data_IF_520587460447
#
_entry.id   IF_520587460447
#
_cell.length_a   1.000
_cell.length_b   1.000
_cell.length_c   1.000
_cell.angle_alpha   90.00
_cell.angle_beta   90.00
_cell.angle_gamma   90.00
#
_symmetry.space_group_name_H-M   'P 1'
#
loop_
_entity.id
_entity.type
_entity.pdbx_description
1 polymer ?
#
# COMPACT_ATOMS: atom_id res chain seq x y z
N UNK A 1 -7.70 3.01 -11.65
CA UNK A 1 -7.48 3.59 -10.74
C UNK A 1 -7.70 5.08 -10.88
N UNK A 2 -9.03 5.11 -11.94
CA UNK A 2 -8.85 5.74 -12.52
C UNK A 2 -10.28 6.69 -11.88
N UNK A 3 -10.86 6.73 -10.74
CA UNK A 3 -11.66 6.57 -9.60
C UNK A 3 -10.79 7.62 -8.37
N UNK A 4 -9.54 7.76 -8.37
CA UNK A 4 -8.42 8.46 -7.39
C UNK A 4 -8.46 9.65 -7.83
N UNK A 5 -8.81 10.51 -6.72
CA UNK A 5 -8.52 11.77 -7.25
C UNK A 5 -6.91 12.00 -7.24
N UNK A 6 -6.73 13.60 -8.40
CA UNK A 6 -5.11 13.68 -8.22
C UNK A 6 -4.25 13.76 -6.75
N UNK A 7 -5.33 14.13 -5.54
CA UNK A 7 -4.67 14.26 -4.46
C UNK A 7 -4.27 12.21 -4.10
N UNK A 8 -5.37 11.79 -4.21
CA UNK A 8 -5.46 10.71 -3.35
C UNK A 8 -4.19 10.17 -4.56
N UNK A 9 -3.95 9.94 -6.02
CA UNK A 9 -3.30 9.65 -6.66
C UNK A 9 -1.94 9.89 -6.12
N UNK A 10 -1.25 11.27 -5.89
CA UNK A 10 0.04 11.37 -5.18
C UNK A 10 -0.03 10.81 -3.63
N UNK A 11 -0.83 10.63 -3.33
CA UNK A 11 -0.33 9.73 -2.04
C UNK A 11 -0.13 8.24 -2.13
N UNK A 12 -0.87 7.66 -3.26
CA UNK A 12 -0.68 5.89 -3.89
C UNK A 12 0.77 5.96 -4.47
N UNK A 13 1.54 7.38 -4.61
CA UNK A 13 2.65 7.71 -5.34
C UNK A 13 3.36 7.25 -3.85
N UNK A 14 2.78 8.35 -3.09
CA UNK A 14 4.39 8.60 -1.98
C UNK A 14 4.44 7.42 -1.55
N UNK A 15 3.40 6.37 -1.08
CA UNK A 15 2.83 5.63 -0.58
C UNK A 15 4.46 4.12 -1.19
N UNK A 16 4.30 4.09 -2.48
CA UNK A 16 5.30 3.19 -3.38
C UNK A 16 6.76 3.80 -3.34
N UNK A 17 6.40 4.94 -3.00
CA UNK A 17 8.30 5.98 -2.83
C UNK A 17 8.50 5.37 -1.20
N UNK A 18 7.60 5.23 -0.17
CA UNK A 18 7.69 4.98 1.01
C UNK A 18 8.24 3.41 0.96
N UNK A 19 7.72 2.78 0.36
CA UNK A 19 7.73 1.34 0.48
C UNK A 19 9.41 1.00 -0.27
N UNK A 20 9.41 1.85 -1.01
CA UNK A 20 10.67 1.98 -1.93
C UNK A 20 12.38 1.90 -1.23
N UNK A 21 11.97 3.34 -0.42
CA UNK A 21 12.97 3.90 0.29
C UNK A 21 13.11 2.56 1.72
N UNK A 22 12.19 2.19 2.27
CA UNK A 22 12.13 0.77 2.91
C UNK A 22 13.18 -0.30 3.09
N UNK A 23 12.94 -0.14 1.55
CA UNK A 23 13.68 -1.41 0.60
C UNK A 23 12.34 -3.00 0.94
N UNK A 24 10.96 -2.25 0.98
CA UNK A 24 10.02 -3.17 1.24
C UNK A 24 9.67 -3.72 -0.33
N UNK A 25 9.08 -4.80 -0.66
CA UNK A 25 9.12 -5.29 -1.91
C UNK A 25 7.86 -5.92 -1.94
N UNK A 26 7.07 -4.88 -1.49
CA UNK A 26 5.46 -4.81 -1.76
C UNK A 26 4.39 -3.11 -1.38
N UNK A 27 3.45 -3.07 -1.44
CA UNK A 27 3.11 -1.68 -0.83
C UNK A 27 1.82 -2.68 -0.24
N UNK A 28 1.83 -2.19 1.36
CA UNK A 28 0.61 -2.88 2.47
C UNK A 28 0.18 -1.34 2.70
N UNK A 29 -0.02 -1.39 4.24
CA UNK A 29 -1.79 -0.56 4.34
C UNK A 29 -0.58 0.49 5.63
N UNK A 30 0.52 0.13 5.73
CA UNK A 30 1.47 0.72 6.22
C UNK A 30 2.06 1.72 5.57
N UNK A 31 2.36 1.63 4.39
CA UNK A 31 2.93 2.43 3.02
C UNK A 31 2.09 3.29 2.80
N UNK A 32 0.46 2.63 2.39
CA UNK A 32 -0.82 3.45 2.09
C UNK A 32 -0.67 4.58 3.56
N UNK A 33 -0.46 4.01 4.73
CA UNK A 33 -0.56 5.39 6.02
C UNK A 33 0.61 6.26 6.00
N UNK A 34 1.65 5.93 5.27
CA UNK A 34 3.00 7.14 5.41
C UNK A 34 2.88 7.63 3.99
N UNK A 35 2.13 7.02 3.36
CA UNK A 35 2.09 8.31 1.99
C UNK A 35 0.57 9.26 2.41
N UNK A 36 0.15 8.77 3.45
CA UNK A 36 -1.07 9.88 3.56
C UNK A 36 -0.52 10.92 4.27
N UNK A 37 0.44 10.36 5.84
CA UNK A 37 0.92 11.95 6.30
C UNK A 37 2.69 12.22 5.38
N UNK A 38 2.32 11.88 4.54
CA UNK A 38 3.29 12.75 3.50
C UNK A 38 2.23 13.58 1.83
N UNK A 39 1.74 13.69 2.19
CA UNK A 39 0.74 14.75 1.40
C UNK A 39 0.24 15.62 2.21
N UNK A 40 1.06 16.76 2.79
CA UNK A 40 1.45 18.05 3.34
C UNK A 40 0.33 18.50 3.15
N UNK A 41 -0.46 19.04 2.38
CA UNK A 41 -1.45 19.57 1.40
C UNK A 41 -2.77 18.83 2.08
N UNK A 42 -2.43 17.64 2.26
CA UNK A 42 -3.97 16.75 2.29
C UNK A 42 -4.68 16.53 3.73
N UNK A 43 -5.90 16.93 3.64
CA UNK A 43 -7.10 16.55 4.74
C UNK A 43 -6.74 15.70 6.11
N UNK A 44 -6.66 14.29 5.17
CA UNK A 44 -6.16 12.92 5.82
C UNK A 44 -4.90 13.15 6.85
N UNK A 45 -4.13 13.84 6.31
CA UNK A 45 -2.73 14.34 6.82
C UNK A 45 -2.75 14.95 8.06
N UNK A 46 -3.43 15.91 8.13
CA UNK A 46 -3.71 17.23 9.32
C UNK A 46 -4.53 16.62 9.98
N UNK A 47 -5.49 15.25 9.71
CA UNK A 47 -6.48 14.54 11.30
C UNK A 47 -5.76 13.55 11.83
N UNK A 48 -4.73 12.95 11.04
CA UNK A 48 -3.66 12.60 11.68
C UNK A 48 -2.90 12.99 12.58
N UNK A 49 -1.98 14.30 12.09
CA UNK A 49 -0.86 15.08 13.29
C UNK A 49 -2.00 15.55 13.98
N UNK A 50 -3.24 15.75 13.88
CA UNK A 50 -4.13 16.51 15.17
C UNK A 50 -4.38 15.71 16.08
N UNK A 51 -4.23 14.16 16.02
CA UNK A 51 -4.01 12.97 16.83
C UNK A 51 -2.88 12.75 17.15
N UNK A 52 -1.79 13.23 16.82
CA UNK A 52 -0.49 13.64 17.34
C UNK A 52 0.22 11.77 16.36
N UNK A 53 0.03 11.81 15.56
CA UNK A 53 0.90 10.84 14.52
C UNK A 53 1.27 11.77 13.21
N UNK A 54 2.94 11.56 13.47
CA UNK A 54 3.35 12.50 12.28
C UNK A 54 4.28 11.63 11.44
N UNK A 55 4.74 11.62 9.69
CA UNK A 55 5.00 10.93 9.02
C UNK A 55 6.48 10.25 9.76
N UNK A 56 7.29 10.86 10.50
CA UNK A 56 9.13 10.74 11.18
C UNK A 56 8.84 9.63 12.00
N UNK A 57 7.71 9.94 13.05
CA UNK A 57 7.27 8.77 13.96
C UNK A 57 6.79 7.68 13.14
N UNK A 58 5.83 7.76 12.69
CA UNK A 58 5.18 6.66 11.80
C UNK A 58 6.44 5.61 11.07
N UNK A 59 7.16 6.21 10.34
CA UNK A 59 8.23 5.76 9.40
C UNK A 59 9.48 5.30 10.64
N UNK A 60 9.79 5.34 11.81
CA UNK A 60 10.46 5.03 13.04
C UNK A 60 9.79 3.50 13.31
N UNK A 61 8.78 3.78 13.36
CA UNK A 61 7.64 2.43 14.21
C UNK A 61 7.66 1.78 13.23
N UNK A 62 7.57 1.77 12.01
CA UNK A 62 7.61 0.89 10.80
C UNK A 62 9.03 -0.22 10.74
N UNK A 63 9.81 1.06 11.01
CA UNK A 63 11.34 0.64 10.89
C UNK A 63 11.53 -0.62 12.05
N UNK A 64 10.81 -0.17 13.49
CA UNK A 64 11.24 -1.20 14.49
C UNK A 64 10.27 -2.49 14.21
N UNK A 65 9.29 -2.46 13.91
CA UNK A 65 8.33 -3.59 13.34
C UNK A 65 9.16 -4.57 12.39
N UNK A 66 10.07 -3.83 10.94
CA UNK A 66 10.50 -4.69 10.12
C UNK A 66 11.70 -5.47 10.83
N UNK A 67 12.29 -4.47 11.81
CA UNK A 67 13.60 -5.20 12.85
C UNK A 67 13.38 -6.53 13.45
N UNK A 68 11.86 -5.88 13.69
CA UNK A 68 11.17 -7.35 14.94
C UNK A 68 10.44 -8.12 14.51
N UNK A 69 10.69 -8.54 12.63
CA UNK A 69 10.40 -9.76 11.39
C UNK A 69 9.04 -9.59 12.23
N UNK A 70 8.15 -8.49 11.90
CA UNK A 70 6.63 -8.23 12.07
C UNK A 70 6.38 -7.97 10.60
N UNK A 71 7.05 -7.55 10.26
CA UNK A 71 6.95 -7.17 8.52
C UNK A 71 7.69 -7.95 7.91
N UNK A 72 7.31 -8.22 6.41
CA UNK A 72 8.64 -8.95 5.84
C UNK A 72 9.53 -8.00 5.52
N UNK A 73 10.77 -7.64 5.49
CA UNK A 73 11.69 -7.45 4.63
C UNK A 73 11.71 -7.95 3.26
N UNK A 74 12.15 -7.22 2.20
CA UNK A 74 12.26 -7.47 0.82
C UNK A 74 13.42 -9.02 1.15
N UNK A 75 12.60 -10.81 0.96
CA UNK A 75 13.64 -11.60 0.99
C UNK A 75 13.77 -12.12 -0.50
N UNK A 76 14.93 -11.28 -0.91
CA UNK A 76 15.67 -11.25 -2.42
C UNK A 76 14.76 -10.33 -3.13
N UNK A 77 14.91 -9.26 -2.92
CA UNK A 77 14.65 -8.00 -3.98
C UNK A 77 15.83 -8.74 -4.84
N UNK A 78 15.21 -9.26 -6.16
CA UNK A 78 15.82 -9.27 -7.41
C UNK A 78 16.13 -7.71 -7.88
N UNK A 79 15.68 -6.77 -7.58
CA UNK A 79 16.24 -5.53 -8.51
C UNK A 79 17.37 -5.18 -6.97
N UNK A 80 16.99 -5.27 -5.63
CA UNK A 80 18.38 -4.87 -5.57
C UNK A 80 19.75 -5.76 -5.74
N UNK A 81 19.68 -7.26 -5.60
CA UNK A 81 20.36 -7.71 -6.10
C UNK A 81 20.95 -7.35 -7.80
N UNK A 82 20.16 -6.97 -8.27
CA UNK A 82 20.45 -6.66 -9.82
C UNK A 82 21.22 -5.51 -9.84
N UNK A 83 20.47 -4.03 -8.77
CA UNK A 83 21.29 -2.78 -8.83
C UNK A 83 22.61 -3.34 -7.93
N UNK A 84 23.04 -4.16 -6.75
CA UNK A 84 24.29 -4.37 -6.51
C UNK A 84 25.34 -4.73 -7.58
N UNK A 85 24.86 -5.32 -9.04
CA UNK A 85 25.45 -5.53 -10.30
C UNK A 85 25.64 -4.73 -11.07
N UNK A 86 24.59 -3.39 -10.99
CA UNK A 86 24.53 -2.05 -11.59
C UNK A 86 23.32 -2.15 -12.83
N UNK A 87 22.51 -2.82 -12.73
CA UNK A 87 21.29 -3.15 -13.02
C UNK A 87 19.80 -2.38 -12.20
N UNK A 88 19.86 -0.77 -12.75
CA UNK A 88 18.59 -0.28 -11.79
C UNK A 88 17.41 -0.70 -12.59
N UNK A 89 16.52 -1.76 -12.34
CA UNK A 89 15.23 -1.85 -12.80
C UNK A 89 14.17 -0.79 -12.73
N UNK A 90 14.33 0.50 -12.27
CA UNK A 90 13.80 1.20 -12.02
C UNK A 90 14.08 2.38 -12.93
N UNK A 91 14.91 2.64 -12.97
CA UNK A 91 15.83 3.53 -14.73
C UNK A 91 15.35 2.48 -15.58
N UNK A 92 15.60 0.98 -15.82
CA UNK A 92 15.01 0.82 -17.17
C UNK A 92 13.26 0.83 -17.43
N UNK A 93 12.75 0.65 -15.84
CA UNK A 93 11.39 0.60 -16.69
C UNK A 93 10.90 2.39 -16.47
N UNK A 94 11.81 2.99 -16.12
CA UNK A 94 11.74 4.28 -16.34
C UNK A 94 11.81 4.77 -17.80
N UNK A 95 12.87 4.39 -19.08
CA UNK A 95 13.46 4.56 -20.17
C UNK A 95 12.44 3.93 -20.92
N UNK A 96 12.05 2.45 -20.34
CA UNK A 96 11.35 2.18 -21.25
C UNK A 96 9.27 3.14 -21.71
N UNK A 97 9.14 3.34 -20.48
CA UNK A 97 8.15 4.05 -20.26
C UNK A 97 8.42 5.20 -21.34
N UNK A 98 9.38 6.27 -21.32
CA UNK A 98 9.75 7.48 -22.21
C UNK A 98 9.81 7.17 -23.34
N UNK A 99 10.26 5.62 -23.95
CA UNK A 99 10.62 5.57 -25.04
C UNK A 99 9.06 5.07 -25.95
N UNK A 100 8.34 3.79 -24.79
CA UNK A 100 7.67 3.62 -25.46
C UNK A 100 6.13 3.63 -25.33
N UNK A 101 5.77 4.59 -24.10
CA UNK A 101 4.65 5.22 -23.36
C UNK A 101 4.17 4.24 -22.54
N UNK A 102 3.60 4.62 -21.47
CA UNK A 102 2.87 3.17 -20.27
C UNK A 102 2.40 2.51 -20.57
N UNK A 103 1.40 2.33 -21.52
CA UNK A 103 0.46 1.61 -21.70
C UNK A 103 0.90 -0.04 -22.45
N UNK A 104 2.01 0.72 -23.60
CA UNK A 104 2.61 -0.33 -23.99
C UNK A 104 3.34 -1.23 -23.17
N UNK A 105 4.41 -0.40 -22.37
CA UNK A 105 5.30 -0.74 -21.37
C UNK A 105 4.43 -2.07 -20.53
N UNK A 106 3.43 -1.76 -19.93
CA UNK A 106 2.50 -2.43 -19.16
C UNK A 106 1.65 -3.66 -19.95
N UNK A 107 1.44 -3.31 -21.08
CA UNK A 107 0.92 -4.49 -22.14
C UNK A 107 1.80 -5.78 -22.05
N UNK A 108 3.27 -5.41 -22.67
CA UNK A 108 4.24 -5.92 -22.77
C UNK A 108 4.28 -6.83 -21.51
N UNK A 109 4.82 -6.15 -20.24
CA UNK A 109 4.70 -6.70 -18.94
C UNK A 109 3.56 -7.70 -18.85
N UNK A 110 2.34 -7.50 -18.97
CA UNK A 110 1.18 -8.71 -18.25
C UNK A 110 1.50 -9.30 -19.80
N UNK A 111 1.35 -9.08 -20.75
CA UNK A 111 2.04 -10.73 -21.54
C UNK A 111 3.45 -11.45 -21.04
N UNK A 112 4.40 -11.03 -20.66
CA UNK A 112 5.38 -11.75 -20.74
C UNK A 112 4.92 -12.44 -19.21
N UNK A 113 4.25 -11.86 -18.13
CA UNK A 113 4.04 -12.43 -17.22
C UNK A 113 2.86 -13.74 -17.55
N UNK A 114 1.92 -13.97 -18.26
CA UNK A 114 1.37 -15.08 -18.26
C UNK A 114 1.88 -16.00 -18.70
N UNK A 115 1.28 -17.42 -17.86
CA UNK A 115 2.18 -18.77 -17.99
C UNK A 115 0.70 -19.23 -18.52
N UNK A 116 0.47 -20.46 -19.94
CA UNK A 116 -0.31 -21.63 -19.98
C UNK A 116 -1.43 -22.14 -18.75
N UNK A 117 -2.22 -22.43 -18.75
CA UNK A 117 -2.53 -23.32 -17.76
C UNK A 117 -2.58 -24.76 -17.45
N UNK A 118 -1.67 -25.17 -18.45
CA UNK A 118 -1.12 -26.73 -18.72
C UNK A 118 0.32 -26.58 -18.17
N UNK A 119 1.03 -25.41 -18.19
CA UNK A 119 1.94 -24.95 -17.18
C UNK A 119 1.59 -24.71 -15.70
N UNK A 120 1.45 -25.27 -15.18
CA UNK A 120 0.40 -25.01 -13.63
C UNK A 120 0.14 -23.57 -13.57
N UNK A 121 -0.62 -23.16 -14.50
CA UNK A 121 -1.62 -21.72 -14.82
C UNK A 121 -1.14 -20.86 -13.61
N UNK A 122 -0.74 -19.18 -14.04
CA UNK A 122 -1.01 -18.30 -13.44
C UNK A 122 0.16 -16.88 -13.51
N UNK A 123 0.03 -16.03 -13.64
CA UNK A 123 1.11 -14.94 -13.46
C UNK A 123 2.68 -15.13 -12.84
N UNK A 124 3.78 -15.36 -13.74
CA UNK A 124 5.07 -15.37 -13.58
C UNK A 124 5.41 -13.80 -12.99
N UNK A 125 5.52 -13.26 -11.87
CA UNK A 125 6.24 -12.55 -11.72
C UNK A 125 7.36 -11.51 -12.16
N UNK A 126 7.65 -10.72 -12.86
CA UNK A 126 9.11 -9.90 -13.34
C UNK A 126 9.47 -8.98 -12.63
N UNK A 127 10.74 -8.60 -13.00
CA UNK A 127 10.88 -7.12 -11.92
C UNK A 127 10.46 -5.95 -12.60
N UNK A 128 9.79 -5.70 -13.82
CA UNK A 128 8.96 -4.44 -14.37
C UNK A 128 7.10 -4.92 -13.63
N UNK A 129 6.94 -5.93 -13.02
CA UNK A 129 5.48 -5.68 -12.33
C UNK A 129 4.97 -4.84 -11.69
N UNK A 130 6.04 -4.35 -10.85
CA UNK A 130 5.73 -2.96 -10.07
C UNK A 130 5.76 -3.79 -8.62
N UNK A 131 5.95 -3.20 -7.21
CA UNK A 131 5.61 -4.41 -6.16
C UNK A 131 4.33 -4.29 -6.26
N UNK A 132 3.97 -5.57 -5.57
CA UNK A 132 2.99 -6.60 -5.57
C UNK A 132 1.99 -5.53 -4.32
N UNK A 133 0.80 -5.10 -4.45
CA UNK A 133 -0.15 -4.62 -3.42
C UNK A 133 -0.90 -5.17 -3.05
N UNK A 134 -0.62 -4.90 -2.00
CA UNK A 134 -1.32 -5.86 -0.47
C UNK A 134 -2.52 -4.96 -0.08
N UNK A 135 -2.58 -3.47 0.44
CA UNK A 135 -3.78 -2.77 0.59
C UNK A 135 -4.73 -2.76 -0.32
N UNK A 136 -4.93 -4.00 -1.22
CA UNK A 136 -6.53 -4.13 -1.93
C UNK A 136 -7.33 -4.06 -1.11
N UNK A 137 -7.59 -4.68 0.04
CA UNK A 137 -8.59 -4.66 0.27
C UNK A 137 -9.16 -3.23 1.19
N UNK A 138 -8.01 -2.43 1.90
CA UNK A 138 -7.90 -0.81 2.35
C UNK A 138 -8.41 -0.23 1.24
N UNK A 139 -8.15 -0.25 -0.07
CA UNK A 139 -8.59 0.78 -1.55
C UNK A 139 -9.82 0.10 -1.96
N UNK A 140 -10.57 -1.16 -1.54
CA UNK A 140 -11.85 -1.50 -2.00
C UNK A 140 -12.95 -0.72 -0.59
N UNK A 141 -12.26 -0.85 0.26
CA UNK A 141 -13.02 -0.08 1.63
C UNK A 141 -13.22 1.29 1.44
N UNK A 142 -12.18 2.16 0.83
CA UNK A 142 -11.88 3.28 0.60
C UNK A 142 -13.02 3.91 -0.57
N UNK A 143 -13.53 2.73 -1.61
CA UNK A 143 -14.24 3.21 -2.65
C UNK A 143 -15.51 3.01 -2.35
N UNK A 144 -15.98 1.63 -1.25
CA UNK A 144 -17.14 1.28 -0.46
C UNK A 144 -17.47 2.96 0.02
N UNK A 145 -16.52 3.48 0.76
CA UNK A 145 -16.44 4.50 1.36
C UNK A 145 -17.33 5.48 0.62
N UNK A 146 -16.37 6.31 -0.11
CA UNK A 146 -16.57 7.11 -1.56
C UNK A 146 -18.08 6.93 -2.02
N UNK A 147 -18.57 5.25 -2.39
CA UNK A 147 -19.52 5.14 -2.97
C UNK A 147 -21.03 5.52 -2.08
N UNK A 148 -20.80 4.85 -0.29
CA UNK A 148 -21.83 5.46 0.66
C UNK A 148 -21.94 6.73 1.06
N UNK A 149 -20.92 7.69 0.52
CA UNK A 149 -21.58 9.00 0.92
C UNK A 149 -21.74 9.48 -0.49
N UNK A 150 -22.25 9.14 -1.72
CA UNK A 150 -22.00 9.33 -2.85
C UNK A 150 -21.57 10.26 -4.16
N UNK A 151 -20.16 10.07 -3.54
CA UNK A 151 -18.96 10.48 -4.18
C UNK A 151 -18.60 9.82 -5.49
N UNK A 152 -17.95 10.19 -6.14
CA UNK A 152 -18.06 9.77 -7.73
C UNK A 152 -16.43 9.16 -7.46
N UNK A 153 -15.60 10.16 -6.90
CA UNK A 153 -14.27 9.83 -6.73
C UNK A 153 -13.76 9.79 -5.35
N UNK A 154 -12.69 9.07 -5.31
CA UNK A 154 -11.97 8.56 -4.00
C UNK A 154 -11.08 9.57 -3.51
N UNK A 155 -11.12 10.68 -2.54
CA UNK A 155 -10.36 10.76 -1.88
C UNK A 155 -9.69 10.97 -0.89
N UNK A 156 -8.36 11.21 -0.65
CA UNK A 156 -6.93 10.76 0.77
C UNK A 156 -8.03 10.42 1.77
N UNK A 157 -9.54 11.04 2.53
CA UNK A 157 -9.57 10.78 3.84
C UNK A 157 -10.71 9.39 3.20
N UNK A 158 -11.05 9.02 2.64
CA UNK A 158 -11.10 7.88 1.75
C UNK A 158 -10.25 6.52 1.62
N UNK A 159 -9.19 6.90 1.21
CA UNK A 159 -8.00 5.98 1.24
C UNK A 159 -7.67 5.80 3.23
N UNK A 160 -7.26 6.99 4.09
CA UNK A 160 -7.02 6.65 5.74
C UNK A 160 -8.71 5.91 5.77
N UNK A 161 -9.79 6.16 5.51
CA UNK A 161 -11.01 5.47 6.24
C UNK A 161 -10.96 4.26 5.82
N UNK A 162 -10.61 3.69 4.52
CA UNK A 162 -10.01 2.13 4.00
C UNK A 162 -8.99 1.24 5.08
N UNK A 163 -8.31 2.30 5.13
CA UNK A 163 -6.88 1.91 5.87
C UNK A 163 -6.70 1.39 7.17
N UNK A 164 -7.85 2.39 7.80
CA UNK A 164 -8.11 2.47 9.20
C UNK A 164 -9.27 1.11 9.35
N UNK A 165 -10.17 0.62 8.73
CA UNK A 165 -11.27 -0.24 8.39
C UNK A 165 -10.69 -1.51 8.64
N UNK A 166 -9.30 -1.93 7.30
CA UNK A 166 -8.42 -2.89 6.74
C UNK A 166 -7.49 -2.93 8.45
N UNK A 167 -6.60 -2.25 9.19
CA UNK A 167 -6.18 -2.20 9.76
C UNK A 167 -7.03 -2.97 11.09
N UNK A 168 -8.40 -2.96 11.32
CA UNK A 168 -8.77 -2.95 12.65
C UNK A 168 -9.12 -4.73 12.38
N UNK A 169 -9.09 -5.31 11.56
CA UNK A 169 -8.89 -6.76 11.40
C UNK A 169 -7.45 -7.10 11.14
N UNK A 170 -7.33 -8.73 11.92
CA UNK A 170 -5.87 -9.02 12.14
C UNK A 170 -5.48 -9.03 10.58
N UNK A 171 -4.21 -9.17 10.35
CA UNK A 171 -3.69 -9.18 8.89
C UNK A 171 -3.89 -10.71 7.79
N UNK A 172 -4.36 -10.17 7.28
CA UNK A 172 -4.75 -11.48 5.99
C UNK A 172 -6.14 -13.00 6.52
N UNK A 173 -6.79 -12.27 7.53
CA UNK A 173 -8.21 -12.74 7.80
C UNK A 173 -9.22 -13.02 6.93
N UNK A 174 -9.15 -11.47 6.28
CA UNK A 174 -9.82 -11.86 4.62
C UNK A 174 -9.69 -12.35 3.77
N UNK A 175 -8.31 -13.61 3.43
CA UNK A 175 -7.83 -14.20 2.40
C UNK A 175 -8.13 -15.22 2.56
N UNK A 176 -8.72 -15.97 1.05
CA UNK A 176 -8.92 -17.20 0.87
C UNK A 176 -7.56 -18.07 0.88
N UNK A 177 -7.24 -19.15 0.80
CA UNK A 177 -6.06 -20.03 1.28
C UNK A 177 -5.38 -20.12 0.30
N UNK A 178 -5.45 -19.63 -1.06
CA UNK A 178 -4.18 -19.19 -1.90
C UNK A 178 -3.69 -17.92 -1.55
N UNK A 179 -4.68 -17.01 -1.37
CA UNK A 179 -3.87 -15.71 -0.80
C UNK A 179 -3.00 -15.76 0.52
N UNK A 180 -3.92 -16.21 1.73
CA UNK A 180 -2.56 -16.64 2.80
C UNK A 180 -1.59 -17.44 2.29
N UNK A 181 -1.63 -18.88 1.63
CA UNK A 181 -0.42 -19.47 1.18
C UNK A 181 0.43 -18.10 0.74
N UNK A 182 0.16 -17.75 0.01
CA UNK A 182 1.46 -16.58 -0.53
C UNK A 182 1.72 -15.40 0.04
N UNK A 183 1.02 -15.24 0.92
CA UNK A 183 1.74 -13.76 1.60
C UNK A 183 2.54 -14.52 2.87
N UNK A 184 2.48 -15.62 3.24
CA UNK A 184 3.22 -16.65 4.31
C UNK A 184 4.43 -16.72 2.86
N UNK A 185 4.58 -17.35 2.10
CA UNK A 185 5.90 -17.11 1.13
C UNK A 185 6.71 -15.71 1.30
N UNK A 186 6.00 -15.08 1.44
CA UNK A 186 6.49 -13.67 1.16
C UNK A 186 6.92 -13.30 2.89
N UNK A 187 6.79 -13.84 3.66
CA UNK A 187 7.31 -13.65 5.13
C UNK A 187 6.22 -13.05 5.86
N UNK A 188 5.42 -13.00 5.63
CA UNK A 188 3.73 -12.51 6.58
C UNK A 188 3.61 -13.44 7.45
N UNK A 189 3.05 -13.14 8.36
CA UNK A 189 2.65 -14.10 9.51
C UNK A 189 1.36 -13.45 9.50
N UNK A 190 0.17 -14.60 9.10
CA UNK A 190 -0.79 -14.82 8.86
C UNK A 190 -1.76 -14.41 10.15
N UNK A 191 -2.74 -13.49 10.33
CA UNK A 191 -3.25 -13.13 11.86
C UNK A 191 -2.77 -12.59 12.93
N UNK A 192 -1.60 -12.27 12.11
CA UNK A 192 -0.81 -11.01 13.40
C UNK A 192 -1.48 -9.80 13.27
N UNK A 193 -1.18 -8.68 14.21
CA UNK A 193 -1.93 -7.15 14.00
C UNK A 193 -1.37 -6.69 12.30
N UNK A 194 -2.12 -5.97 11.83
CA UNK A 194 -2.00 -5.34 11.00
C UNK A 194 -0.93 -3.98 11.36
N UNK A 195 0.00 -4.05 10.11
CA UNK A 195 1.00 -3.25 10.25
C UNK A 195 0.75 -1.57 10.88
N UNK A 196 0.25 -1.40 10.05
CA UNK A 196 -0.80 0.14 10.17
C UNK A 196 -1.61 0.15 11.50
N UNK A 197 -2.09 -0.63 12.22
CA UNK A 197 -2.24 -0.38 13.71
C UNK A 197 -1.52 -0.70 14.76
N UNK A 198 -0.71 -1.42 14.21
CA UNK A 198 0.53 -1.60 14.91
C UNK A 198 1.10 -0.23 15.14
N UNK A 199 1.44 0.82 13.98
CA UNK A 199 1.68 2.08 14.40
C UNK A 199 0.66 2.61 14.95
N UNK A 200 -0.44 2.82 14.41
CA UNK A 200 -1.47 3.65 15.23
C UNK A 200 -1.30 3.45 16.52
N UNK A 201 -1.33 2.08 17.31
CA UNK A 201 -1.25 1.77 18.58
C UNK A 201 -0.13 1.89 19.58
N UNK A 202 1.18 2.00 18.80
CA UNK A 202 2.34 2.67 19.24
C UNK A 202 1.99 4.21 19.84
N UNK A 203 0.97 4.95 18.92
CA UNK A 203 0.91 6.23 19.57
C UNK A 203 -0.68 6.50 20.36
N UNK A 204 -1.54 5.54 20.82
CA UNK A 204 -2.24 5.12 21.61
C UNK A 204 -3.40 5.17 20.84
N UNK A 205 -3.34 5.31 19.58
CA UNK A 205 -5.07 5.42 18.93
C UNK A 205 -5.08 4.11 18.30
N UNK A 206 -6.52 3.76 18.64
CA UNK A 206 -7.07 3.08 18.18
C UNK A 206 -7.66 2.93 16.64
N UNK A 207 -7.98 2.44 15.74
CA UNK A 207 -8.22 2.42 14.18
C UNK A 207 -10.16 2.97 14.30
N UNK A 208 -10.40 1.58 15.19
CA UNK A 208 -11.73 1.89 15.20
C UNK A 208 -12.94 3.46 15.16
N UNK A 209 -11.46 3.67 16.62
CA UNK A 209 -12.21 4.97 16.96
C UNK A 209 -11.64 6.43 16.25
N UNK A 210 -10.67 6.40 15.73
CA UNK A 210 -10.03 7.35 14.89
C UNK A 210 -11.08 7.72 13.63
N UNK A 211 -11.55 5.63 13.03
CA UNK A 211 -12.11 6.05 11.84
C UNK A 211 -13.84 6.29 12.38
N UNK A 212 -14.41 6.67 13.69
CA UNK A 212 -15.29 6.96 13.68
C UNK A 212 -15.29 8.58 14.15
N UNK A 213 -14.36 9.47 14.35
CA UNK A 213 -13.77 10.53 14.24
C UNK A 213 -13.22 11.22 12.48
N UNK A 214 -12.53 10.26 11.59
CA UNK A 214 -13.16 10.72 10.43
C UNK A 214 -14.29 10.78 9.97
N UNK A 215 -15.15 10.22 10.11
CA UNK A 215 -16.07 9.72 9.45
C UNK A 215 -17.48 10.96 9.67
N UNK A 216 -17.37 11.40 10.93
CA UNK A 216 -17.90 12.39 11.66
C UNK A 216 -17.47 13.85 10.74
N UNK A 217 -16.23 14.08 10.61
CA UNK A 217 -15.96 15.18 9.90
C UNK A 217 -15.86 14.72 8.62
N UNK A 218 -15.99 13.75 7.59
CA UNK A 218 -16.01 13.80 6.22
C UNK A 218 -17.75 14.43 6.23
N UNK A 219 -18.51 13.57 6.95
CA UNK A 219 -20.26 13.71 7.26
C UNK A 219 -20.01 15.12 7.65
N UNK A 220 -19.58 16.25 7.87
CA UNK A 220 -19.78 17.07 8.77
C UNK A 220 -19.34 18.19 7.63
N UNK A 221 -18.49 17.96 6.01
CA UNK A 221 -18.05 18.72 5.30
C UNK A 221 -19.83 19.08 4.34
N UNK A 222 -19.96 20.91 4.61
CA UNK A 222 -21.03 21.55 3.71
C UNK A 222 -21.49 21.14 2.45
#
# INVERSE_FOLDING_TARGET
MDRLTPAARRVMVAAQDEAEGLGHGYIGDEHVLLGLLGDDAGSAQRFLRDHGLDLAAARTDLLRLTADGRTPQSRGDDAATLRAVGIDVGQVEHQLKAAFGPDAVAEAVWRASRRPWWRGGGRRRNPLCGKPFFAKRALALAVESADRQGRRDVDPEHLLYGVLLDAADPFGTGLGRRGRKRQAQLGWRIGTCNPAAAILAAHGLDPGWLRAQLSADMGSAP
#
